data_IF_223450117665
#
_entry.id   IF_223450117665
#
_cell.length_a   1.000
_cell.length_b   1.000
_cell.length_c   1.000
_cell.angle_alpha   90.00
_cell.angle_beta   90.00
_cell.angle_gamma   90.00
#
_symmetry.space_group_name_H-M   'P 1'
#
loop_
_entity.id
_entity.type
_entity.pdbx_description
1 polymer ?
#
# COMPACT_ATOMS: atom_id res chain seq x y z
N UNK A 1 -10.45 -56.28 12.21
CA UNK A 1 -11.57 -55.03 11.55
C UNK A 1 -10.11 -53.44 11.58
N UNK A 2 -9.83 -53.65 9.99
CA UNK A 2 -9.51 -52.49 9.60
C UNK A 2 -9.65 -51.42 10.09
N UNK A 3 -9.49 -50.13 10.86
CA UNK A 3 -10.08 -48.85 10.95
C UNK A 3 -9.79 -47.82 9.67
N UNK A 4 -10.86 -47.73 9.08
CA UNK A 4 -11.11 -46.87 8.22
C UNK A 4 -10.43 -45.63 8.43
N UNK A 5 -9.21 -45.08 8.28
CA UNK A 5 -9.07 -43.54 8.63
C UNK A 5 -9.76 -42.47 7.72
N UNK A 6 -10.48 -41.73 7.93
CA UNK A 6 -11.21 -41.14 7.56
C UNK A 6 -10.50 -39.95 6.43
N UNK A 7 -11.50 -39.59 5.35
CA UNK A 7 -10.25 -39.21 4.17
C UNK A 7 -9.93 -38.01 4.12
N UNK A 8 -9.11 -37.04 4.23
CA UNK A 8 -8.42 -36.36 4.41
C UNK A 8 -9.84 -34.94 4.10
N UNK A 9 -9.96 -34.16 4.77
CA UNK A 9 -11.03 -32.83 5.00
C UNK A 9 -10.16 -31.78 3.69
N UNK A 10 -11.01 -31.71 2.75
CA UNK A 10 -11.09 -31.14 1.48
C UNK A 10 -10.65 -29.33 2.04
N UNK A 11 -9.43 -28.77 1.43
CA UNK A 11 -9.27 -27.61 2.35
C UNK A 11 -10.54 -26.92 2.28
N UNK A 12 -10.64 -26.11 3.19
CA UNK A 12 -12.14 -24.99 3.29
C UNK A 12 -11.30 -23.76 2.76
N UNK A 13 -12.38 -23.59 1.43
CA UNK A 13 -12.41 -22.45 0.77
C UNK A 13 -11.72 -20.92 2.09
N UNK A 14 -10.79 -20.09 1.52
CA UNK A 14 -10.79 -19.00 2.37
C UNK A 14 -11.61 -17.72 1.83
N UNK A 15 -11.69 -18.30 0.70
CA UNK A 15 -13.31 -17.07 0.05
C UNK A 15 -15.07 -17.59 0.72
N UNK A 16 -15.14 -16.49 1.92
CA UNK A 16 -15.97 -16.36 3.09
C UNK A 16 -16.88 -15.71 2.76
N UNK A 17 -18.32 -15.63 3.23
CA UNK A 17 -19.34 -14.34 2.73
C UNK A 17 -18.31 -13.41 3.35
N UNK A 18 -17.77 -13.30 4.22
CA UNK A 18 -17.58 -12.18 5.14
C UNK A 18 -16.25 -11.49 4.06
N UNK A 19 -15.31 -12.46 3.87
CA UNK A 19 -13.84 -11.83 3.04
C UNK A 19 -14.50 -11.08 1.93
N UNK A 20 -15.40 -12.04 1.18
CA UNK A 20 -16.05 -11.42 -0.22
C UNK A 20 -16.86 -10.31 0.14
N UNK A 21 -17.64 -9.76 0.89
CA UNK A 21 -18.04 -8.36 1.49
C UNK A 21 -17.45 -7.10 1.28
N UNK A 22 -15.92 -7.41 1.58
CA UNK A 22 -14.60 -6.60 2.11
C UNK A 22 -14.36 -6.21 0.42
N UNK A 23 -14.57 -6.74 -1.28
CA UNK A 23 -14.30 -6.37 -2.02
C UNK A 23 -15.70 -5.06 -2.07
N UNK A 24 -14.80 -3.65 -2.99
CA UNK A 24 -15.50 -2.69 -2.96
C UNK A 24 -15.59 -1.59 -1.62
N UNK A 25 -14.87 -2.64 -0.38
CA UNK A 25 -14.73 -1.72 0.76
C UNK A 25 -14.00 -0.45 0.29
N UNK A 26 -14.28 0.74 0.89
CA UNK A 26 -13.42 2.29 0.35
C UNK A 26 -12.92 2.37 1.83
N UNK A 27 -11.51 3.25 2.14
CA UNK A 27 -11.27 4.55 3.00
C UNK A 27 -10.40 5.27 2.51
N UNK A 28 -10.90 6.77 3.50
CA UNK A 28 -9.75 8.28 3.07
C UNK A 28 -11.29 8.58 2.46
N UNK A 29 -11.19 10.05 2.21
CA UNK A 29 -9.68 10.22 1.74
C UNK A 29 -9.18 10.59 3.36
N UNK A 30 -7.86 10.33 3.17
CA UNK A 30 -6.63 10.52 4.73
C UNK A 30 -5.54 11.73 4.14
N UNK A 31 -5.42 12.74 5.00
CA UNK A 31 -4.67 14.03 4.47
C UNK A 31 -3.35 13.25 4.91
N UNK A 32 -2.07 13.42 4.04
CA UNK A 32 -1.08 13.21 4.89
C UNK A 32 -0.68 14.41 5.78
N UNK A 33 0.49 13.71 6.62
CA UNK A 33 0.44 14.75 7.90
C UNK A 33 1.37 16.05 7.35
N UNK A 34 2.11 16.37 6.64
CA UNK A 34 2.73 17.17 6.17
C UNK A 34 2.67 17.48 4.56
N UNK A 35 2.71 18.85 4.44
CA UNK A 35 2.92 18.98 3.19
C UNK A 35 3.87 18.59 1.89
N UNK A 36 4.52 18.71 0.48
CA UNK A 36 5.45 18.40 -0.32
C UNK A 36 6.39 19.38 0.17
N UNK A 37 7.35 19.26 0.80
CA UNK A 37 8.57 20.05 1.18
C UNK A 37 10.13 19.72 0.63
N UNK A 38 10.52 20.62 0.42
CA UNK A 38 11.80 21.02 -0.61
C UNK A 38 12.63 19.57 0.23
N UNK A 39 12.59 19.48 1.70
CA UNK A 39 13.76 18.75 2.49
C UNK A 39 13.35 17.20 2.18
N UNK A 40 11.65 17.18 2.16
CA UNK A 40 11.50 15.59 1.87
C UNK A 40 11.70 15.08 0.82
N UNK A 41 11.79 16.20 -0.52
CA UNK A 41 12.15 15.91 -1.92
C UNK A 41 13.50 15.32 -1.73
N UNK A 42 14.32 16.11 -1.29
CA UNK A 42 15.40 15.85 -1.58
C UNK A 42 16.06 14.74 -0.54
N UNK A 43 15.59 14.23 0.41
CA UNK A 43 15.55 13.20 1.16
C UNK A 43 15.68 12.12 0.89
N UNK A 44 13.78 12.09 0.33
CA UNK A 44 13.44 10.70 -0.39
C UNK A 44 14.84 10.72 -2.08
N UNK A 45 15.04 11.53 -2.64
CA UNK A 45 15.48 11.38 -3.71
C UNK A 45 17.00 10.91 -3.35
N UNK A 46 17.54 11.30 -2.51
CA UNK A 46 19.19 10.55 -1.66
C UNK A 46 18.75 9.38 -0.99
N UNK A 47 17.35 8.89 -0.59
CA UNK A 47 17.41 7.68 -0.25
C UNK A 47 17.43 6.55 -0.76
N UNK A 48 16.74 7.30 -2.49
CA UNK A 48 16.44 6.60 -3.73
C UNK A 48 17.67 5.97 -4.41
N UNK A 49 18.26 7.19 -4.15
CA UNK A 49 19.47 6.90 -5.18
C UNK A 49 19.29 7.85 -6.77
N UNK A 50 18.24 8.25 -6.14
CA UNK A 50 17.51 8.75 -7.48
C UNK A 50 18.02 10.48 -7.50
N UNK A 51 18.95 10.71 -8.58
CA UNK A 51 19.76 12.07 -8.62
C UNK A 51 19.25 12.85 -9.83
N UNK A 52 18.25 12.63 -10.16
CA UNK A 52 17.45 13.57 -11.55
C UNK A 52 17.61 14.44 -10.87
N UNK A 53 18.26 15.90 -11.70
CA UNK A 53 18.03 17.11 -11.44
C UNK A 53 16.26 17.19 -11.71
N UNK A 54 15.65 17.16 -12.07
CA UNK A 54 14.43 17.25 -12.08
C UNK A 54 13.71 17.74 -10.59
N UNK A 55 14.56 17.15 -9.44
CA UNK A 55 13.52 16.99 -8.03
C UNK A 55 14.25 18.23 -7.24
N UNK A 56 15.68 18.75 -8.05
CA UNK A 56 16.38 19.82 -7.02
C UNK A 56 17.04 20.87 -7.87
N UNK A 57 17.24 20.76 -9.10
CA UNK A 57 17.62 22.01 -9.32
C UNK A 57 16.54 22.68 -10.32
N UNK A 58 16.72 23.72 -9.88
CA UNK A 58 15.37 24.64 -10.85
C UNK A 58 15.74 25.31 -12.11
N UNK A 59 17.01 25.75 -12.38
CA UNK A 59 17.54 26.26 -14.04
C UNK A 59 17.33 25.12 -14.65
N UNK A 60 17.60 24.02 -14.35
CA UNK A 60 17.10 22.69 -15.25
C UNK A 60 15.75 22.46 -14.76
N UNK A 61 15.18 21.99 -14.18
CA UNK A 61 13.60 21.95 -14.38
C UNK A 61 12.99 22.85 -14.81
N UNK A 62 13.26 24.22 -15.10
CA UNK A 62 12.59 25.59 -15.41
C UNK A 62 12.58 25.54 -17.19
N UNK A 63 13.70 24.42 -18.09
CA UNK A 63 13.82 24.27 -19.21
C UNK A 63 13.15 23.09 -19.60
N UNK A 64 12.31 22.32 -18.85
CA UNK A 64 12.23 20.82 -18.98
C UNK A 64 10.14 21.34 -19.51
N UNK A 65 9.83 20.07 -20.12
CA UNK A 65 8.01 20.45 -20.33
C UNK A 65 7.35 20.88 -18.82
N UNK A 66 7.78 19.85 -17.71
CA UNK A 66 7.10 20.20 -16.64
C UNK A 66 7.61 22.00 -15.54
N UNK A 67 8.51 22.40 -16.46
CA UNK A 67 8.91 24.08 -16.15
C UNK A 67 9.29 24.68 -14.66
N UNK A 68 9.31 23.48 -13.69
CA UNK A 68 9.68 23.71 -12.53
C UNK A 68 10.05 22.62 -11.51
N UNK A 69 11.01 22.11 -10.56
CA UNK A 69 10.95 21.52 -9.69
C UNK A 69 10.27 20.68 -9.02
N UNK A 70 9.96 19.35 -8.67
CA UNK A 70 8.90 18.82 -8.75
C UNK A 70 9.32 17.54 -7.87
N UNK A 71 8.56 16.61 -7.17
CA UNK A 71 8.99 15.60 -6.16
C UNK A 71 8.83 14.21 -7.04
N UNK A 72 9.33 13.56 -6.89
CA UNK A 72 10.03 11.83 -7.68
C UNK A 72 8.60 11.49 -7.21
N UNK A 73 7.83 10.89 -8.24
CA UNK A 73 6.71 9.93 -8.27
C UNK A 73 6.31 9.27 -7.19
N UNK A 74 7.11 8.66 -6.93
CA UNK A 74 6.93 7.87 -5.45
C UNK A 74 6.25 8.33 -4.06
N UNK A 75 7.16 9.77 -3.91
CA UNK A 75 7.06 10.52 -3.08
C UNK A 75 5.67 10.42 -2.51
N UNK A 76 4.30 10.66 -3.29
CA UNK A 76 3.12 10.85 -2.42
C UNK A 76 2.63 9.50 -1.66
N UNK A 77 3.30 8.27 -1.78
CA UNK A 77 2.45 7.21 -1.17
C UNK A 77 3.68 7.01 0.56
N UNK A 78 5.12 7.73 0.59
CA UNK A 78 5.86 7.26 1.92
C UNK A 78 5.45 8.89 2.69
N UNK A 79 4.74 9.65 1.69
CA UNK A 79 4.53 11.08 2.70
C UNK A 79 3.17 10.31 3.84
N UNK A 80 2.42 9.87 3.90
CA UNK A 80 1.90 8.60 4.98
C UNK A 80 2.66 7.99 6.31
N UNK A 81 2.72 8.60 6.83
CA UNK A 81 3.74 7.56 7.80
C UNK A 81 2.81 7.50 9.08
N UNK A 82 3.40 7.08 10.11
CA UNK A 82 3.06 6.78 11.84
C UNK A 82 2.60 8.20 12.27
N UNK A 83 1.31 8.33 12.73
CA UNK A 83 1.38 10.24 13.03
C UNK A 83 1.91 9.80 14.53
N UNK A 84 2.39 11.20 14.94
CA UNK A 84 3.15 11.29 16.69
C UNK A 84 1.95 10.88 17.61
N UNK A 85 2.68 10.17 18.13
CA UNK A 85 1.85 9.80 19.40
C UNK A 85 1.36 8.27 19.15
N UNK A 86 0.88 8.38 17.53
CA UNK A 86 0.21 6.36 17.36
C UNK A 86 0.63 5.38 18.30
N UNK A 87 0.45 4.20 18.71
CA UNK A 87 0.86 3.23 18.97
C UNK A 87 1.81 2.48 17.58
N UNK A 88 2.94 2.24 18.50
CA UNK A 88 3.89 1.36 17.67
C UNK A 88 4.02 0.49 16.58
N UNK A 89 3.27 -0.03 15.47
CA UNK A 89 2.77 -0.91 14.75
C UNK A 89 3.80 -2.44 15.20
N UNK A 90 5.30 -2.19 15.61
CA UNK A 90 5.77 -3.43 14.90
C UNK A 90 6.10 -3.77 17.26
N UNK A 91 5.47 -2.84 17.84
CA UNK A 91 5.52 -3.10 19.56
C UNK A 91 4.25 -3.83 19.61
N UNK A 92 3.11 -4.03 19.08
CA UNK A 92 1.97 -4.47 19.30
C UNK A 92 2.11 -6.58 19.15
N UNK A 93 3.36 -6.82 18.48
CA UNK A 93 3.47 -8.36 18.07
C UNK A 93 3.96 -9.06 19.31
N UNK A 94 2.96 -9.88 20.09
CA UNK A 94 3.61 -10.64 20.74
C UNK A 94 3.85 -11.93 20.29
N UNK A 95 3.77 -12.17 19.14
CA UNK A 95 3.86 -13.82 18.27
C UNK A 95 5.56 -13.59 18.15
N UNK A 96 5.88 -15.11 18.70
CA UNK A 96 7.22 -15.32 18.19
C UNK A 96 7.35 -15.81 16.83
N UNK A 97 6.51 -15.98 16.18
CA UNK A 97 6.19 -15.82 14.64
C UNK A 97 6.61 -14.57 13.66
N UNK A 98 6.55 -13.46 14.89
CA UNK A 98 6.36 -12.28 14.09
C UNK A 98 7.59 -12.04 13.16
N UNK A 99 7.32 -11.64 11.90
CA UNK A 99 8.29 -11.29 10.86
C UNK A 99 8.68 -9.95 10.37
N UNK A 100 8.40 -9.30 11.51
CA UNK A 100 8.38 -7.86 10.78
C UNK A 100 7.21 -7.29 10.24
N UNK A 101 6.62 -7.79 9.16
CA UNK A 101 6.10 -7.08 8.24
C UNK A 101 4.58 -6.93 9.13
N UNK A 102 4.40 -5.64 10.15
CA UNK A 102 2.99 -5.10 9.87
C UNK A 102 2.87 -4.68 9.29
N UNK A 103 2.15 -4.80 7.98
CA UNK A 103 2.09 -4.53 6.92
C UNK A 103 1.16 -3.43 6.82
N UNK A 104 1.31 -2.46 6.25
CA UNK A 104 0.78 -1.38 6.49
C UNK A 104 0.32 -0.78 4.96
N UNK A 105 0.16 -1.35 3.85
CA UNK A 105 -0.63 -0.82 3.19
C UNK A 105 -1.81 -0.79 3.20
N UNK A 106 -2.59 -1.98 3.98
CA UNK A 106 -3.62 -1.78 4.57
C UNK A 106 -4.07 -0.95 5.63
N UNK A 107 -3.11 -0.90 6.77
CA UNK A 107 -3.07 0.19 7.80
C UNK A 107 -3.35 1.02 7.46
N UNK A 108 -2.28 1.26 6.86
CA UNK A 108 -1.52 2.75 6.58
C UNK A 108 -2.60 3.93 5.57
N UNK A 109 -3.42 3.16 5.07
CA UNK A 109 -4.31 3.73 3.95
C UNK A 109 -5.91 3.28 4.66
N UNK A 110 -6.30 2.96 6.10
CA UNK A 110 -7.21 2.41 6.10
C UNK A 110 -8.15 1.25 6.12
N UNK A 111 -7.99 0.11 4.89
CA UNK A 111 -8.39 -0.72 4.38
C UNK A 111 -8.86 -1.28 5.91
N UNK A 112 -9.97 -2.01 6.25
CA UNK A 112 -10.55 -3.24 7.09
C UNK A 112 -9.47 -4.36 6.83
N UNK A 113 -9.19 -4.61 7.49
CA UNK A 113 -8.36 -6.05 7.36
C UNK A 113 -9.44 -7.25 7.18
N UNK A 114 -8.56 -8.34 6.28
CA UNK A 114 -9.43 -9.35 5.64
C UNK A 114 -9.56 -10.27 7.08
N UNK A 115 -11.15 -11.19 7.22
CA UNK A 115 -10.99 -11.87 8.35
C UNK A 115 -10.99 -13.38 7.88
N UNK A 116 -9.34 -12.87 7.98
CA UNK A 116 -9.06 -15.01 7.37
C UNK A 116 -8.34 -15.36 8.64
N UNK A 117 -7.64 -16.46 8.71
CA UNK A 117 -7.29 -16.97 9.95
C UNK A 117 -5.86 -17.02 9.54
N UNK A 118 -4.91 -16.82 8.00
CA UNK A 118 -3.67 -16.50 7.68
C UNK A 118 -2.99 -15.79 8.37
N UNK A 119 -1.61 -15.99 9.26
CA UNK A 119 -0.97 -15.04 9.60
C UNK A 119 0.36 -14.91 8.68
N UNK A 120 0.44 -15.12 8.05
CA UNK A 120 1.41 -14.90 6.77
C UNK A 120 1.36 -14.20 5.67
N UNK A 121 2.02 -13.28 5.46
CA UNK A 121 1.55 -12.00 4.51
C UNK A 121 2.55 -11.87 3.62
N UNK A 122 2.17 -11.75 2.64
CA UNK A 122 3.42 -11.86 1.39
C UNK A 122 3.23 -10.21 0.20
N UNK A 123 3.99 -9.55 -0.48
CA UNK A 123 3.65 -8.34 -1.23
C UNK A 123 4.02 -9.67 -2.17
N UNK A 124 2.93 -9.28 -3.19
CA UNK A 124 2.59 -9.90 -4.34
C UNK A 124 3.19 -8.99 -5.99
N UNK A 125 3.26 -7.97 -5.25
CA UNK A 125 4.14 -7.16 -6.46
C UNK A 125 2.74 -5.57 -6.83
N UNK A 126 3.15 -4.68 -7.32
CA UNK A 126 2.48 -3.31 -7.19
C UNK A 126 2.73 -3.23 -8.93
N UNK A 127 1.68 -2.19 -9.17
CA UNK A 127 1.39 -1.55 -10.19
C UNK A 127 1.51 0.04 -9.94
N UNK A 128 2.18 0.70 -10.39
CA UNK A 128 1.62 2.30 -10.21
C UNK A 128 1.47 2.75 -11.92
N UNK A 129 0.63 3.98 -11.75
CA UNK A 129 0.41 4.82 -13.51
C UNK A 129 0.42 6.35 -12.36
N UNK A 130 1.22 6.83 -12.96
CA UNK A 130 1.78 8.50 -12.65
C UNK A 130 0.59 9.30 -13.36
N UNK A 131 0.20 10.17 -13.15
CA UNK A 131 -0.84 11.39 -14.02
C UNK A 131 -0.22 12.44 -13.49
N UNK A 132 0.12 12.72 -12.62
CA UNK A 132 1.02 14.17 -12.51
C UNK A 132 1.90 14.10 -11.45
N UNK A 133 3.26 14.52 -11.05
CA UNK A 133 4.18 14.82 -10.02
C UNK A 133 3.49 16.05 -9.10
N UNK A 134 3.83 15.47 -7.75
CA UNK A 134 3.56 16.04 -6.89
C UNK A 134 4.82 17.64 -7.30
N UNK A 135 3.51 18.79 -6.22
CA UNK A 135 4.79 19.74 -6.34
C UNK A 135 4.80 20.65 -5.00
N UNK A 136 6.16 21.03 -4.87
CA UNK A 136 6.00 22.00 -3.46
C UNK A 136 4.88 22.70 -3.00
N UNK A 137 4.85 22.20 -1.70
CA UNK A 137 3.56 23.10 -0.89
C UNK A 137 2.34 22.14 -1.42
N UNK A 138 2.29 21.28 -2.11
CA UNK A 138 0.86 20.32 -2.08
C UNK A 138 0.61 19.65 -1.06
N UNK A 139 -0.75 19.47 -0.38
CA UNK A 139 -0.96 18.56 0.24
C UNK A 139 -2.00 17.62 -0.19
N UNK A 140 -0.89 16.10 0.30
CA UNK A 140 -1.84 14.77 -0.63
C UNK A 140 -2.69 13.75 0.61
N UNK A 141 -3.65 13.74 -0.53
CA UNK A 141 -4.65 12.69 0.02
C UNK A 141 -4.45 11.63 -0.83
N UNK A 142 -5.01 10.22 0.15
CA UNK A 142 -5.17 9.26 -0.13
C UNK A 142 -6.48 8.49 0.03
N UNK A 143 -7.01 7.84 -0.85
CA UNK A 143 -8.58 6.87 -0.67
C UNK A 143 -7.62 5.68 -1.56
N UNK A 144 -8.20 4.63 -0.57
CA UNK A 144 -8.05 3.36 -1.32
C UNK A 144 -9.30 2.43 -0.75
N UNK A 145 -9.37 1.37 -1.43
CA UNK A 145 -10.25 0.46 -2.18
C UNK A 145 -9.85 -1.33 -2.06
N UNK A 146 -10.67 -2.04 -1.70
CA UNK A 146 -10.40 -3.92 -1.70
C UNK A 146 -10.89 -3.78 -3.85
N UNK A 147 -10.23 -4.06 -4.40
CA UNK A 147 -10.45 -3.93 -5.89
C UNK A 147 -11.28 -5.01 -6.40
N UNK A 148 -10.52 -6.69 -5.78
CA UNK A 148 -10.66 -7.96 -6.15
C UNK A 148 -10.37 -8.50 -5.09
N UNK A 149 -11.01 -9.70 -4.46
CA UNK A 149 -10.32 -10.99 -3.45
C UNK A 149 -10.67 -12.11 -4.23
N UNK A 150 -9.60 -13.15 -4.18
CA UNK A 150 -9.51 -14.38 -5.22
C UNK A 150 -8.71 -15.94 -4.97
N UNK A 151 -9.08 -16.66 -4.43
CA UNK A 151 -8.27 -17.48 -4.25
C UNK A 151 -6.92 -18.27 -5.34
N UNK A 152 -6.29 -18.98 -5.08
CA UNK A 152 -5.64 -20.10 -5.92
C UNK A 152 -4.98 -21.23 -4.86
N UNK A 153 -5.02 -22.21 -5.34
CA UNK A 153 -4.37 -23.46 -4.81
C UNK A 153 -3.19 -23.65 -4.80
N UNK A 154 -1.95 -23.13 -4.08
CA UNK A 154 -0.78 -23.79 -3.97
C UNK A 154 -0.17 -25.12 -3.41
N UNK A 155 0.95 -25.25 -3.36
CA UNK A 155 1.48 -26.53 -3.19
C UNK A 155 0.99 -26.74 -1.45
N UNK A 156 1.16 -25.92 -0.51
CA UNK A 156 1.35 -26.26 0.56
C UNK A 156 -0.07 -25.99 1.31
N UNK A 157 -1.23 -25.73 0.36
CA UNK A 157 -2.40 -25.36 1.13
C UNK A 157 -3.33 -23.96 -0.09
N UNK A 158 -4.33 -23.22 0.35
CA UNK A 158 -5.12 -22.65 -0.31
C UNK A 158 -4.15 -20.79 -0.21
N UNK A 159 -3.95 -20.69 -1.01
CA UNK A 159 -3.72 -18.41 -0.81
C UNK A 159 -4.99 -17.77 -1.55
N UNK A 160 -4.93 -16.99 -0.42
CA UNK A 160 -6.09 -15.67 -0.44
C UNK A 160 -4.94 -14.65 -1.16
N UNK A 161 -5.56 -14.01 -2.76
CA UNK A 161 -4.82 -13.00 -2.92
C UNK A 161 -5.83 -11.85 -2.93
N UNK A 162 -5.61 -10.43 -2.44
CA UNK A 162 -6.54 -9.20 -2.84
C UNK A 162 -5.51 -8.21 -3.59
N UNK A 163 -6.26 -7.77 -4.28
CA UNK A 163 -5.86 -6.38 -4.95
C UNK A 163 -6.34 -5.60 -4.24
N UNK A 164 -5.78 -4.28 -3.83
CA UNK A 164 -6.27 -3.58 -3.27
C UNK A 164 -5.58 -2.42 -4.18
N UNK A 165 -6.06 -1.03 -4.29
CA UNK A 165 -5.85 0.14 -4.66
C UNK A 165 -5.86 1.24 -3.71
N UNK A 166 -4.57 2.05 -4.15
CA UNK A 166 -4.79 3.34 -3.71
C UNK A 166 -4.56 4.64 -4.91
N UNK A 167 -5.72 5.86 -4.91
CA UNK A 167 -5.42 6.88 -5.30
C UNK A 167 -5.12 7.92 -4.59
N UNK A 168 -3.55 8.40 -4.86
CA UNK A 168 -3.60 9.97 -4.40
C UNK A 168 -4.02 11.18 -5.15
N UNK A 169 -4.24 11.82 -4.35
CA UNK A 169 -4.73 13.55 -5.44
C UNK A 169 -3.86 14.23 -4.70
N UNK A 170 -4.07 15.70 -5.02
CA UNK A 170 -3.41 16.79 -3.90
C UNK A 170 -4.79 18.09 -3.57
N UNK A 171 -4.60 19.02 -3.12
CA UNK A 171 -5.81 19.74 -2.40
C UNK A 171 -6.56 20.42 -3.38
N UNK A 172 -6.13 20.44 -4.78
CA UNK A 172 -7.25 20.53 -5.72
C UNK A 172 -7.90 19.41 -6.66
N UNK A 173 -7.86 18.10 -5.95
CA UNK A 173 -8.26 16.88 -6.22
C UNK A 173 -8.04 16.44 -7.67
N UNK A 174 -6.69 16.98 -8.03
CA UNK A 174 -6.06 16.54 -9.10
C UNK A 174 -5.28 14.95 -8.93
N UNK A 175 -5.04 14.17 -9.54
CA UNK A 175 -4.72 12.60 -9.68
C UNK A 175 -3.42 12.63 -9.57
N UNK A 176 -2.79 12.18 -8.70
CA UNK A 176 -1.15 12.68 -8.65
C UNK A 176 -0.76 11.10 -9.14
N UNK A 177 -1.07 9.87 -8.29
CA UNK A 177 -0.73 8.45 -8.97
C UNK A 177 -1.56 7.44 -8.53
N UNK A 178 -2.29 6.55 -9.19
CA UNK A 178 -3.11 5.10 -8.97
C UNK A 178 -2.17 4.04 -8.38
N UNK A 179 -1.45 3.78 -6.69
CA UNK A 179 -1.07 2.46 -7.00
C UNK A 179 -1.97 0.98 -6.58
N UNK A 180 -1.72 0.25 -7.39
CA UNK A 180 -2.48 -0.94 -6.86
C UNK A 180 -1.51 -1.95 -6.64
N UNK A 181 -1.85 -2.52 -5.38
CA UNK A 181 -0.88 -4.13 -5.24
C UNK A 181 -1.50 -4.94 -4.40
N UNK A 182 -0.74 -6.14 -4.99
CA UNK A 182 -1.34 -7.26 -4.80
C UNK A 182 -0.91 -8.20 -3.32
N UNK A 183 -2.11 -7.85 -2.63
CA UNK A 183 -1.38 -9.23 -1.43
C UNK A 183 -1.83 -10.34 -1.13
N UNK A 184 -1.31 -11.34 -0.37
CA UNK A 184 -0.87 -12.61 -0.65
C UNK A 184 -0.74 -12.98 0.97
N UNK A 185 -2.22 -13.80 1.01
CA UNK A 185 -2.22 -14.62 2.19
C UNK A 185 -1.80 -16.32 2.14
N UNK A 186 -1.23 -16.96 3.08
CA UNK A 186 -0.75 -17.86 3.06
C UNK A 186 -0.56 -18.57 4.44
#
# INVERSE_FOLDING_TARGET
>A
MPETTPPPSQPTSLLTREVLACIGATAGPFEAPDAVERATIRRFAQAALDEDPLYHDAAYAGQTRIGKVVAPALLPIYLFGTPFGAPDPLRGSASPDFDGTADNFLIRFGLPPLPVPLTRFLNGGQSLRVYRHAELGDRVFARSRYVDIFEKQGREGPLLFALAEATFTNQREEVLLVCRQTLIWR
#
